data_IF_010083603711
#
_entry.id   IF_010083603711
#
_cell.length_a   1.000
_cell.length_b   1.000
_cell.length_c   1.000
_cell.angle_alpha   90.00
_cell.angle_beta   90.00
_cell.angle_gamma   90.00
#
_symmetry.space_group_name_H-M   'P 1'
#
loop_
_entity.id
_entity.type
_entity.pdbx_description
1 polymer ?
#
# COMPACT_ATOMS: atom_id res chain seq x y z
N UNK A 1 31.51 -0.05 -13.53
CA UNK A 1 30.93 -0.89 -12.22
C UNK A 1 30.06 0.39 -11.24
N UNK A 2 28.79 0.23 -11.35
CA UNK A 2 27.78 -0.07 -10.47
C UNK A 2 27.84 -0.22 -9.45
N UNK A 3 26.81 0.52 -8.60
CA UNK A 3 26.81 0.47 -7.41
C UNK A 3 25.41 1.69 -7.09
N UNK A 4 24.10 1.25 -7.88
CA UNK A 4 22.81 2.06 -7.31
C UNK A 4 22.30 1.56 -6.07
N UNK A 5 22.56 2.54 -5.19
CA UNK A 5 22.07 2.71 -4.22
C UNK A 5 20.46 2.33 -3.54
N UNK A 6 19.98 0.99 -4.01
CA UNK A 6 18.66 0.90 -4.06
C UNK A 6 17.51 1.08 -3.22
N UNK A 7 17.92 2.22 -2.19
CA UNK A 7 17.27 2.68 -1.00
C UNK A 7 16.64 4.31 -1.33
N UNK A 8 15.21 4.26 -0.97
CA UNK A 8 14.55 5.09 -1.03
C UNK A 8 15.23 6.15 0.04
N UNK A 9 15.22 7.72 -0.48
CA UNK A 9 15.57 8.93 0.43
C UNK A 9 14.53 8.61 1.54
N UNK A 10 14.86 9.11 2.85
CA UNK A 10 13.64 9.62 4.02
C UNK A 10 12.50 9.91 3.67
N UNK A 11 12.43 11.19 2.55
CA UNK A 11 11.43 11.87 2.28
C UNK A 11 10.49 10.66 1.33
N UNK A 12 11.22 10.17 0.40
CA UNK A 12 10.27 9.08 -0.42
C UNK A 12 10.07 7.83 0.19
N UNK A 13 10.34 7.46 1.39
CA UNK A 13 10.09 6.10 1.96
C UNK A 13 9.02 6.65 2.63
N UNK A 14 8.90 8.15 3.48
CA UNK A 14 7.64 8.81 4.40
C UNK A 14 6.73 8.60 3.48
N UNK A 15 6.70 9.36 2.00
CA UNK A 15 5.43 9.23 1.06
C UNK A 15 4.86 7.97 0.83
N UNK A 16 5.92 7.10 0.22
CA UNK A 16 5.20 5.86 0.28
C UNK A 16 4.58 5.23 1.60
N UNK A 17 5.23 5.38 2.69
CA UNK A 17 4.14 4.94 4.20
C UNK A 17 2.74 5.95 3.85
N UNK A 18 2.99 7.27 3.42
CA UNK A 18 1.74 8.17 3.31
C UNK A 18 0.77 7.57 2.37
N UNK A 19 0.97 6.89 0.76
CA UNK A 19 0.50 6.51 0.28
C UNK A 19 -0.30 4.98 1.08
N UNK A 20 0.53 4.31 1.48
CA UNK A 20 -0.02 3.19 2.39
C UNK A 20 -1.34 3.22 3.44
N UNK A 21 -0.87 3.84 4.16
CA UNK A 21 -1.69 4.65 4.52
C UNK A 21 -3.18 4.84 4.30
N UNK A 22 -3.17 6.19 3.30
CA UNK A 22 -3.90 6.44 2.43
C UNK A 22 -4.92 5.27 1.88
N UNK A 23 -4.23 4.23 1.17
CA UNK A 23 -5.06 3.17 0.57
C UNK A 23 -5.33 2.33 1.85
N UNK A 24 -4.89 2.38 2.89
CA UNK A 24 -5.51 1.46 4.06
C UNK A 24 -6.86 2.10 5.02
N UNK A 25 -6.76 3.40 4.36
CA UNK A 25 -7.71 4.45 5.22
C UNK A 25 -9.02 4.16 4.18
N UNK A 26 -8.92 4.23 2.33
CA UNK A 26 -9.69 4.03 1.55
C UNK A 26 -10.60 2.66 1.58
N UNK A 27 -9.41 1.93 2.38
CA UNK A 27 -10.02 0.12 2.50
C UNK A 27 -11.33 0.30 2.89
N UNK A 28 -10.58 0.79 4.96
CA UNK A 28 -11.56 0.84 5.67
C UNK A 28 -12.81 1.26 5.42
N UNK A 29 -12.93 2.66 4.76
CA UNK A 29 -13.89 3.69 4.60
C UNK A 29 -14.82 2.50 3.41
N UNK A 30 -14.93 1.56 2.65
CA UNK A 30 -15.36 0.96 1.90
C UNK A 30 -15.91 -0.01 2.33
N UNK A 31 -14.84 -0.78 3.72
CA UNK A 31 -16.03 -2.07 4.58
C UNK A 31 -16.45 -1.22 5.24
N UNK A 32 -16.62 -0.36 6.20
CA UNK A 32 -17.61 0.55 6.99
C UNK A 32 -18.99 0.56 6.34
N UNK A 33 -18.92 1.01 5.15
CA UNK A 33 -19.74 1.20 4.03
C UNK A 33 -21.18 0.32 3.18
N UNK A 34 -20.21 -0.98 3.19
CA UNK A 34 -20.56 -1.95 2.97
C UNK A 34 -21.76 -2.09 3.00
N UNK A 35 -22.24 -2.21 4.77
CA UNK A 35 -23.23 -2.76 5.37
C UNK A 35 -24.66 -2.02 4.80
N UNK A 36 -24.49 -0.60 4.51
CA UNK A 36 -25.58 0.04 3.99
C UNK A 36 -25.81 0.25 2.93
N UNK A 37 -25.12 -0.38 1.94
CA UNK A 37 -25.13 0.30 0.64
C UNK A 37 -26.58 -1.15 0.13
N UNK A 38 -27.51 -0.94 -0.90
CA UNK A 38 -28.57 -1.85 -0.81
C UNK A 38 -28.42 -1.77 -2.21
N UNK A 39 -28.37 -0.79 -3.15
CA UNK A 39 -28.17 -0.89 -4.76
C UNK A 39 -26.75 -2.03 -5.00
N UNK A 40 -27.13 -2.86 -6.38
CA UNK A 40 -26.18 -3.95 -6.42
C UNK A 40 -24.83 -3.82 -6.91
N UNK A 41 -25.56 -2.90 -8.11
CA UNK A 41 -24.40 -2.27 -8.94
C UNK A 41 -23.00 -1.87 -8.14
N UNK A 42 -23.53 -0.61 -7.07
CA UNK A 42 -23.05 0.07 -6.01
C UNK A 42 -21.90 -0.60 -5.63
N UNK A 43 -22.62 -2.20 -4.42
CA UNK A 43 -22.01 -3.16 -4.02
C UNK A 43 -20.65 -3.62 -4.96
N UNK A 44 -21.40 -3.92 -5.83
CA UNK A 44 -20.31 -4.69 -7.13
C UNK A 44 -18.70 -3.88 -6.72
N UNK A 45 -19.14 -2.82 -7.53
CA UNK A 45 -18.08 -1.62 -7.71
C UNK A 45 -17.51 -1.23 -6.90
N UNK A 46 -18.27 -1.46 -5.06
CA UNK A 46 -17.41 -1.42 -3.98
C UNK A 46 -16.33 -2.71 -3.75
N UNK A 47 -16.97 -3.60 -4.15
CA UNK A 47 -15.92 -5.01 -3.79
C UNK A 47 -15.30 -4.77 -4.66
N UNK A 48 -14.97 -4.57 -5.75
CA UNK A 48 -13.99 -4.76 -6.99
C UNK A 48 -13.09 -3.43 -6.77
N UNK A 49 -13.34 -2.56 -6.22
CA UNK A 49 -12.47 -1.14 -5.21
C UNK A 49 -11.80 -1.99 -3.77
N UNK A 50 -12.57 -2.60 -3.32
CA UNK A 50 -11.83 -2.90 -2.18
C UNK A 50 -10.49 -3.82 -2.66
N UNK A 51 -11.32 -5.08 -3.54
CA UNK A 51 -9.62 -6.10 -4.36
C UNK A 51 -8.36 -5.27 -4.87
N UNK A 52 -8.92 -3.76 -5.67
CA UNK A 52 -7.79 -3.46 -5.90
C UNK A 52 -6.92 -2.06 -4.66
N UNK A 53 -7.92 -2.00 -4.09
CA UNK A 53 -7.39 -1.70 -2.69
C UNK A 53 -6.07 -2.52 -1.76
N UNK A 54 -6.61 -3.46 -1.96
CA UNK A 54 -6.16 -4.46 -1.12
C UNK A 54 -4.77 -5.31 -2.07
N UNK A 55 -4.99 -5.29 -2.97
CA UNK A 55 -3.49 -5.57 -4.10
C UNK A 55 -2.41 -5.00 -3.88
N UNK A 56 -3.23 -3.23 -3.64
CA UNK A 56 -1.96 -1.43 -4.26
C UNK A 56 -1.64 -2.37 -2.44
N UNK A 57 -2.37 -2.41 -1.42
CA UNK A 57 -1.38 -2.56 0.08
C UNK A 57 -0.43 -3.92 -0.15
N UNK A 58 -0.53 -4.62 -0.49
CA UNK A 58 0.14 -5.69 -0.41
C UNK A 58 1.65 -5.46 -1.51
N UNK A 59 1.50 -4.86 -2.84
CA UNK A 59 2.32 -4.23 -3.67
C UNK A 59 3.56 -3.26 -2.67
N UNK A 60 2.94 -1.98 -2.25
CA UNK A 60 3.60 -1.19 -1.19
C UNK A 60 4.27 -1.66 -0.04
N UNK A 61 3.36 -2.83 0.78
CA UNK A 61 4.36 -3.89 1.71
C UNK A 61 5.56 -4.75 1.51
N UNK A 62 5.17 -5.39 0.35
CA UNK A 62 6.66 -5.53 -0.48
C UNK A 62 7.44 -5.05 -1.13
N UNK A 63 7.03 -3.81 -1.44
CA UNK A 63 8.05 -2.25 -1.92
C UNK A 63 8.81 -2.12 -0.85
N UNK A 64 8.35 -1.75 0.51
CA UNK A 64 8.46 -1.42 1.41
C UNK A 64 9.41 -2.66 2.36
N UNK A 65 9.53 -3.60 2.22
CA UNK A 65 10.12 -5.05 2.57
C UNK A 65 11.36 -5.24 1.63
N UNK A 66 11.32 -4.71 0.49
CA UNK A 66 12.41 -5.15 -0.29
C UNK A 66 13.25 -4.01 -0.04
N UNK A 67 12.70 -2.88 0.01
CA UNK A 67 13.88 -1.22 0.39
C UNK A 67 14.40 -1.84 1.65
N UNK A 68 13.36 -2.26 2.63
CA UNK A 68 13.99 -2.85 3.75
C UNK A 68 15.29 -3.67 4.42
N UNK A 69 15.08 -4.79 3.18
CA UNK A 69 16.39 -6.15 3.63
C UNK A 69 17.45 -4.97 2.79
N UNK A 70 17.71 -4.40 2.10
CA UNK A 70 18.86 -4.07 1.84
C UNK A 70 19.74 -3.20 2.95
N UNK A 71 18.82 -2.53 3.97
CA UNK A 71 19.75 -1.84 5.00
C UNK A 71 20.34 -2.47 5.85
N UNK A 72 20.15 -4.06 5.89
CA UNK A 72 20.62 -4.80 7.06
C UNK A 72 21.73 -5.16 7.22
N UNK A 73 22.86 -4.86 6.06
CA UNK A 73 24.16 -5.42 5.70
C UNK A 73 25.02 -4.09 5.99
N UNK A 74 25.03 -3.17 6.80
CA UNK A 74 25.95 -2.20 6.59
C UNK A 74 26.45 -1.47 8.04
N UNK A 75 26.47 -2.53 9.06
CA UNK A 75 27.22 -2.48 10.42
C UNK A 75 27.76 -3.63 10.62
N UNK A 76 29.24 -4.02 9.99
CA UNK A 76 30.32 -4.65 10.24
C UNK A 76 31.57 -4.22 10.19
#
# INVERSE_FOLDING_TARGET
MNLQNNTLAPHETLEVHELLRSELTCLKKLQANMSIVQDNELKQFMNEAMNSKQRSIEQLQQFIASGSAMNNGGMR
#
